data_IF_597751701043
#
_entry.id   IF_597751701043
#
_cell.length_a   1.000
_cell.length_b   1.000
_cell.length_c   1.000
_cell.angle_alpha   90.00
_cell.angle_beta   90.00
_cell.angle_gamma   90.00
#
_symmetry.space_group_name_H-M   'P 1'
#
loop_
_entity.id
_entity.type
_entity.pdbx_description
1 polymer ?
#
# COMPACT_ATOMS: atom_id res chain seq x y z
N UNK A 1 20.30 21.29 8.68
CA UNK A 1 18.95 21.22 7.81
C UNK A 1 18.18 19.26 7.63
N UNK A 2 17.50 19.01 8.64
CA UNK A 2 16.61 17.87 8.57
C UNK A 2 15.82 17.43 7.23
N UNK A 3 15.99 17.81 6.17
CA UNK A 3 14.94 17.30 5.35
C UNK A 3 14.09 16.33 6.03
N UNK A 4 12.89 17.32 6.33
CA UNK A 4 11.61 16.63 6.74
C UNK A 4 11.19 15.86 5.34
N UNK A 5 11.99 14.48 5.64
CA UNK A 5 12.09 13.56 4.51
C UNK A 5 10.21 12.85 4.27
N UNK A 6 9.52 12.19 3.46
CA UNK A 6 8.40 11.33 3.68
C UNK A 6 8.30 10.25 4.65
N UNK A 7 7.56 10.08 5.57
CA UNK A 7 7.11 9.30 6.38
C UNK A 7 7.34 7.67 6.27
N UNK A 8 8.52 6.83 6.46
CA UNK A 8 8.54 5.20 6.22
C UNK A 8 7.62 4.45 5.80
N UNK A 9 6.98 3.65 4.78
CA UNK A 9 5.89 3.20 4.35
C UNK A 9 6.03 2.09 5.45
N UNK A 10 6.15 1.74 6.11
CA UNK A 10 6.33 0.94 7.19
C UNK A 10 5.60 1.69 8.64
N UNK A 11 6.34 2.45 8.75
CA UNK A 11 5.83 3.44 9.99
C UNK A 11 4.48 4.06 9.88
N UNK A 12 3.81 4.60 8.47
CA UNK A 12 2.51 4.36 8.02
C UNK A 12 1.65 3.50 8.58
N UNK A 13 1.89 2.11 8.19
CA UNK A 13 1.51 0.91 8.84
C UNK A 13 1.24 0.62 9.20
N UNK A 14 2.41 0.96 10.77
CA UNK A 14 2.11 0.67 12.26
C UNK A 14 1.77 1.54 12.87
N UNK A 15 1.96 3.05 12.52
CA UNK A 15 1.09 4.13 13.32
C UNK A 15 0.16 4.67 13.07
N UNK A 16 -0.11 4.65 11.25
CA UNK A 16 -1.23 5.59 11.05
C UNK A 16 -2.16 4.49 10.67
N UNK A 17 -2.55 3.55 10.54
CA UNK A 17 -3.16 2.40 10.24
C UNK A 17 -3.73 1.55 11.38
N UNK A 18 -2.84 1.89 12.23
CA UNK A 18 -2.87 0.82 13.87
C UNK A 18 -2.65 -0.34 13.96
N UNK A 19 -1.68 -0.69 12.94
CA UNK A 19 -1.01 -1.90 12.80
C UNK A 19 -0.69 -2.19 14.41
N UNK A 20 0.54 -1.39 14.62
CA UNK A 20 0.62 -1.58 16.14
C UNK A 20 -0.26 -1.88 17.43
N UNK A 21 -1.65 -1.61 16.60
CA UNK A 21 -2.81 -2.39 17.77
C UNK A 21 -3.43 -3.91 17.10
N UNK A 22 -2.57 -4.02 16.49
CA UNK A 22 -3.48 -5.22 15.96
C UNK A 22 -4.44 -5.57 14.79
N UNK A 23 -4.61 -4.55 14.03
CA UNK A 23 -5.02 -3.91 13.45
C UNK A 23 -4.33 -4.73 11.69
N UNK A 24 -5.26 -5.24 11.27
CA UNK A 24 -4.69 -5.79 9.83
C UNK A 24 -5.38 -5.28 8.69
N UNK A 25 -3.88 -3.98 8.10
CA UNK A 25 -4.12 -2.52 7.11
C UNK A 25 -4.16 -3.11 5.58
N UNK A 26 -5.50 -2.99 5.38
CA UNK A 26 -5.82 -3.08 3.86
C UNK A 26 -5.17 -2.39 2.65
N UNK A 27 -4.98 -2.87 1.64
CA UNK A 27 -3.98 -2.27 0.65
C UNK A 27 -4.72 -0.82 -0.04
N UNK A 28 -5.88 -0.95 0.19
CA UNK A 28 -7.05 0.29 -0.23
C UNK A 28 -6.35 1.51 0.73
N UNK A 29 -6.45 1.35 2.05
CA UNK A 29 -5.96 2.01 3.45
C UNK A 29 -4.83 2.87 3.25
N UNK A 30 -3.71 1.66 2.76
CA UNK A 30 -2.46 1.69 2.34
C UNK A 30 -1.94 3.03 1.43
N UNK A 31 -2.65 2.57 0.40
CA UNK A 31 -2.47 3.42 -0.63
C UNK A 31 -3.28 4.68 -0.47
N UNK A 32 -3.98 4.66 0.21
CA UNK A 32 -4.82 6.29 0.21
C UNK A 32 -4.15 6.90 1.20
N UNK A 33 -3.79 6.39 2.32
CA UNK A 33 -2.74 6.99 3.40
C UNK A 33 -1.33 7.76 3.25
N UNK A 34 -1.17 6.43 1.60
CA UNK A 34 0.83 7.00 1.73
C UNK A 34 0.56 8.11 0.47
N UNK A 35 -0.67 7.90 -0.55
CA UNK A 35 -1.03 8.66 -1.56
C UNK A 35 -1.52 10.06 -1.64
N UNK A 36 -2.21 10.48 -0.56
CA UNK A 36 -3.06 11.37 -0.53
C UNK A 36 -1.63 12.79 0.19
N UNK A 37 -1.99 13.79 -0.36
CA UNK A 37 -1.95 15.18 -0.40
C UNK A 37 -2.51 15.98 0.40
N UNK A 38 -2.28 16.03 1.78
CA UNK A 38 -3.43 16.38 2.87
C UNK A 38 -4.45 15.62 2.63
N UNK A 39 -5.93 16.00 2.76
CA UNK A 39 -6.75 14.92 2.52
C UNK A 39 -7.69 14.24 0.93
N UNK A 40 -6.82 14.71 -0.01
CA UNK A 40 -7.37 14.48 -1.03
C UNK A 40 -5.64 13.84 -1.91
N UNK A 41 -6.41 13.12 -3.15
CA UNK A 41 -5.29 12.60 -4.32
C UNK A 41 -4.54 13.95 -5.13
N UNK A 42 -3.05 13.89 -5.33
CA UNK A 42 -2.57 14.62 -5.91
C UNK A 42 -2.64 15.08 -7.57
N UNK A 43 -3.07 13.28 -8.28
CA UNK A 43 -3.43 13.80 -9.37
C UNK A 43 -4.66 12.86 -9.91
N UNK A 44 -4.70 12.84 -11.27
CA UNK A 44 -6.15 11.92 -11.41
C UNK A 44 -5.53 10.15 -11.44
N UNK A 45 -4.80 10.42 -11.77
CA UNK A 45 -3.65 9.31 -12.42
C UNK A 45 -3.56 8.21 -11.11
N UNK A 46 -3.66 8.88 -9.80
CA UNK A 46 -3.53 7.67 -8.40
C UNK A 46 -5.12 7.78 -7.92
N UNK A 47 -5.99 8.77 -8.30
CA UNK A 47 -7.26 8.08 -8.38
C UNK A 47 -7.77 7.07 -8.90
N UNK A 48 -7.14 7.15 -9.99
CA UNK A 48 -7.43 5.58 -11.12
C UNK A 48 -7.12 4.68 -10.16
N UNK A 49 -5.94 4.29 -9.89
CA UNK A 49 -4.99 3.45 -9.46
C UNK A 49 -5.67 3.45 -7.87
N UNK A 50 -6.19 4.03 -7.28
CA UNK A 50 -6.71 3.95 -6.05
C UNK A 50 -8.43 3.03 -6.63
N UNK A 51 -8.95 4.05 -7.37
CA UNK A 51 -9.98 2.73 -7.52
C UNK A 51 -10.08 1.26 -8.46
N UNK A 52 -8.92 1.29 -9.47
CA UNK A 52 -8.87 -0.12 -9.73
C UNK A 52 -8.44 -1.10 -8.97
N UNK A 53 -7.24 -0.75 -7.80
CA UNK A 53 -7.41 -1.71 -6.18
C UNK A 53 -8.60 -2.05 -5.56
N UNK A 54 -9.57 -0.66 -5.21
CA UNK A 54 -10.98 -1.21 -4.95
C UNK A 54 -11.54 -1.85 -6.13
N UNK A 55 -11.83 -1.88 -6.71
CA UNK A 55 -12.69 -2.73 -7.45
C UNK A 55 -11.97 -4.15 -8.67
N UNK A 56 -10.63 -4.22 -7.89
CA UNK A 56 -9.85 -5.77 -7.80
C UNK A 56 -10.00 -6.77 -7.26
N UNK A 57 -10.39 -5.78 -5.88
CA UNK A 57 -10.35 -6.46 -4.43
C UNK A 57 -11.99 -6.97 -4.40
N UNK A 58 -12.58 -5.56 -4.60
CA UNK A 58 -14.15 -6.72 -4.78
C UNK A 58 -14.44 -7.78 -5.84
N UNK A 59 -13.99 -7.42 -6.49
CA UNK A 59 -14.27 -8.68 -7.99
C UNK A 59 -13.77 -10.10 -7.45
N UNK A 60 -12.70 -9.95 -7.22
CA UNK A 60 -12.14 -10.95 -6.65
C UNK A 60 -11.72 -11.25 -5.08
N UNK A 61 -12.36 -11.51 -4.34
CA UNK A 61 -12.53 -10.87 -2.67
C UNK A 61 -11.28 -12.45 -1.82
N UNK A 62 -11.08 -13.21 -2.97
CA UNK A 62 -9.86 -14.10 -2.40
C UNK A 62 -8.60 -14.14 -2.85
N UNK A 63 -8.04 -13.00 -3.59
CA UNK A 63 -6.77 -12.66 -3.69
C UNK A 63 -6.45 -11.63 -2.58
N UNK A 64 -4.82 -12.10 -2.51
CA UNK A 64 -4.41 -11.43 -1.61
C UNK A 64 -3.81 -9.68 -2.02
N UNK A 65 -3.87 -9.27 -0.90
CA UNK A 65 -3.19 -7.51 -1.05
C UNK A 65 -2.00 -7.39 -2.14
N UNK A 66 -1.12 -8.52 -1.98
CA UNK A 66 -0.04 -8.18 -2.92
C UNK A 66 -0.36 -8.97 -4.50
N UNK A 67 -1.39 -9.76 -4.38
CA UNK A 67 -1.67 -9.80 -5.82
C UNK A 67 -2.59 -9.19 -6.58
N UNK A 68 -3.31 -8.56 -5.66
CA UNK A 68 -4.36 -7.34 -6.50
C UNK A 68 -2.97 -6.67 -6.79
N UNK A 69 -2.28 -6.04 -5.73
CA UNK A 69 -1.14 -4.69 -6.23
C UNK A 69 -0.49 -5.08 -7.45
N UNK A 70 -0.29 -6.18 -7.79
CA UNK A 70 0.56 -6.94 -8.63
C UNK A 70 -0.06 -6.64 -10.14
N UNK A 71 -1.50 -6.83 -9.91
CA UNK A 71 -2.49 -7.15 -11.24
C UNK A 71 -2.51 -5.38 -11.48
N UNK A 72 -2.92 -4.58 -10.77
CA UNK A 72 -3.39 -3.05 -10.83
C UNK A 72 -2.02 -2.46 -11.46
N UNK A 73 -0.16 -2.76 -10.55
CA UNK A 73 0.94 -2.05 -11.06
C UNK A 73 1.50 -2.81 -12.17
N UNK A 74 1.05 -4.40 -12.86
CA UNK A 74 1.30 -4.51 -13.54
C UNK A 74 2.89 -4.90 -13.67
N UNK A 75 3.48 -4.91 -12.25
CA UNK A 75 4.79 -5.41 -11.92
C UNK A 75 4.77 -6.62 -12.35
N UNK A 76 5.80 -6.86 -12.74
CA UNK A 76 6.86 -8.24 -13.31
C UNK A 76 7.42 -8.67 -12.53
N UNK A 77 7.79 -8.47 -11.07
CA UNK A 77 8.88 -9.14 -10.10
C UNK A 77 7.43 -9.34 -9.24
N UNK A 78 8.16 -10.41 -8.88
CA UNK A 78 6.91 -10.69 -7.66
C UNK A 78 7.24 -10.07 -6.14
N UNK A 79 8.71 -9.80 -5.97
CA UNK A 79 9.12 -9.58 -4.62
C UNK A 79 8.59 -8.06 -4.94
N UNK A 80 8.61 -7.17 -6.01
CA UNK A 80 8.28 -5.66 -5.99
C UNK A 80 7.54 -5.26 -6.35
N UNK A 81 6.42 -4.91 -5.77
CA UNK A 81 5.49 -3.97 -5.95
C UNK A 81 5.74 -2.13 -6.07
N UNK A 82 5.15 -2.10 -7.40
CA UNK A 82 5.75 -0.77 -8.25
C UNK A 82 4.82 0.16 -8.26
N UNK A 83 4.25 0.84 -6.67
CA UNK A 83 3.01 1.99 -6.81
C UNK A 83 3.00 2.77 -6.16
N UNK A 84 4.42 2.91 -5.63
CA UNK A 84 4.13 3.82 -3.78
C UNK A 84 5.70 4.58 -3.54
N UNK A 85 6.31 5.12 -4.94
CA UNK A 85 7.10 6.07 -5.08
C UNK A 85 8.67 5.37 -4.73
N UNK A 86 8.56 4.51 -3.97
CA UNK A 86 9.83 3.56 -3.84
C UNK A 86 9.55 1.97 -3.63
N UNK A 87 10.03 1.11 -4.66
CA UNK A 87 9.86 -0.43 -4.63
C UNK A 87 8.91 -0.61 -3.19
N UNK A 88 8.24 -1.35 -3.16
CA UNK A 88 7.89 -1.80 -1.81
C UNK A 88 8.02 -3.21 -1.89
N UNK A 89 8.52 -3.87 -0.66
CA UNK A 89 8.65 -5.17 -1.18
C UNK A 89 6.88 -6.53 -0.82
N UNK A 90 7.13 -7.40 -1.20
CA UNK A 90 5.98 -7.85 -0.71
C UNK A 90 5.98 -8.12 1.09
N UNK A 91 7.04 -8.19 1.89
CA UNK A 91 7.16 -8.08 3.07
C UNK A 91 6.98 -6.67 3.96
N UNK A 92 6.69 -5.76 3.33
CA UNK A 92 6.35 -4.44 3.46
C UNK A 92 4.27 -4.67 3.35
N UNK A 93 4.10 -5.02 2.84
CA UNK A 93 2.53 -5.50 2.54
C UNK A 93 1.84 -6.86 3.43
N UNK A 94 2.28 -7.96 3.99
CA UNK A 94 1.94 -8.72 4.31
C UNK A 94 2.12 -8.73 5.90
N UNK A 95 2.58 -7.86 6.23
CA UNK A 95 3.03 -7.25 7.64
C UNK A 95 4.31 -7.93 8.04
N UNK A 96 4.50 -7.75 9.28
CA UNK A 96 5.80 -8.91 10.53
C UNK A 96 5.65 -10.03 10.38
N UNK A 97 6.07 -11.33 9.38
CA UNK A 97 5.75 -12.45 9.51
C UNK A 97 6.53 -12.84 11.12
N UNK A 98 5.90 -13.57 11.20
CA UNK A 98 5.98 -13.53 12.74
C UNK A 98 7.84 -14.74 12.77
N UNK A 99 8.33 -14.28 13.89
CA UNK A 99 10.34 -14.71 13.62
C UNK A 99 9.98 -16.33 14.51
N UNK A 100 10.93 -17.33 13.50
CA UNK A 100 10.62 -18.16 13.76
C UNK A 100 11.82 -18.58 15.19
#
# INVERSE_FOLDING_TARGET
>A
MHRTGSKPFRQIIWDDLGASEGNDPNLVDVFYTTRKKGDKFPNAETTQKHEEIRETMENDPSLSNVEVAQKVFKSKSKDRVVGYGRGIKRRDIIGTQPSK
#
